data_IF_695295419736
#
_entry.id   IF_695295419736
#
_cell.length_a   1.000
_cell.length_b   1.000
_cell.length_c   1.000
_cell.angle_alpha   90.00
_cell.angle_beta   90.00
_cell.angle_gamma   90.00
#
_symmetry.space_group_name_H-M   'P 1'
#
loop_
_entity.id
_entity.type
_entity.pdbx_description
1 polymer ?
#
# COMPACT_ATOMS: atom_id res chain seq x y z
N UNK A 1 7.58 4.06 23.56
CA UNK A 1 8.12 4.26 22.55
C UNK A 1 7.73 3.89 20.61
N UNK A 2 6.80 3.18 21.21
CA UNK A 2 5.82 2.76 20.04
C UNK A 2 4.74 3.96 19.32
N UNK A 3 4.86 4.79 20.04
CA UNK A 3 3.77 5.82 19.66
C UNK A 3 4.13 7.21 18.40
N UNK A 4 6.05 7.36 18.38
CA UNK A 4 6.33 7.96 17.63
C UNK A 4 6.44 7.72 16.05
N UNK A 5 6.31 6.05 16.17
CA UNK A 5 6.30 6.06 14.54
C UNK A 5 5.15 5.63 14.28
N UNK A 6 3.69 5.62 14.61
CA UNK A 6 2.13 5.84 14.37
C UNK A 6 2.52 7.38 13.97
N UNK A 7 2.96 8.58 14.82
CA UNK A 7 2.53 9.70 14.49
C UNK A 7 3.34 10.32 13.08
N UNK A 8 4.44 9.46 12.97
CA UNK A 8 5.44 10.12 11.72
C UNK A 8 4.83 9.22 10.35
N UNK A 9 4.47 8.15 10.32
CA UNK A 9 3.74 7.09 9.21
C UNK A 9 2.06 7.94 9.31
N UNK A 10 1.46 8.38 10.07
CA UNK A 10 0.08 9.27 10.14
C UNK A 10 0.57 10.26 9.15
N UNK A 11 1.62 11.15 9.25
CA UNK A 11 1.50 12.56 8.38
C UNK A 11 2.16 12.54 7.10
N UNK A 12 3.13 11.64 7.08
CA UNK A 12 3.66 11.05 5.90
C UNK A 12 2.68 10.52 4.80
N UNK A 13 1.24 10.18 5.90
CA UNK A 13 0.33 9.37 5.35
C UNK A 13 -1.08 9.19 5.43
N UNK A 14 -1.52 10.77 4.99
CA UNK A 14 -2.51 10.66 4.89
C UNK A 14 -2.80 9.95 3.22
N UNK A 15 -2.31 9.34 2.89
CA UNK A 15 -1.94 8.64 1.91
C UNK A 15 -1.09 7.38 2.56
N UNK A 16 -0.13 7.48 3.56
CA UNK A 16 -0.32 6.43 4.60
C UNK A 16 -0.27 6.10 5.61
N UNK A 17 -1.59 6.70 6.29
CA UNK A 17 -2.62 6.59 7.39
C UNK A 17 -2.89 5.22 7.35
N UNK A 18 -3.06 4.48 6.13
CA UNK A 18 -4.09 2.86 6.23
C UNK A 18 -2.68 2.17 6.07
N UNK A 19 -1.40 2.53 6.31
CA UNK A 19 -0.10 1.58 6.10
C UNK A 19 -0.47 0.29 7.24
N UNK A 20 -1.21 0.73 8.43
CA UNK A 20 -1.09 -0.36 9.40
C UNK A 20 -2.66 -1.14 8.99
N UNK A 21 -3.15 -1.00 8.42
CA UNK A 21 -4.52 -1.46 8.56
C UNK A 21 -4.94 -1.76 6.87
N UNK A 22 -5.98 -2.50 7.09
CA UNK A 22 -6.70 -4.06 5.99
C UNK A 22 -7.76 -2.93 4.93
N UNK A 23 -7.56 -2.72 4.09
CA UNK A 23 -8.22 -2.50 2.78
C UNK A 23 -9.41 -3.54 2.45
N UNK A 24 -10.65 -3.41 2.70
CA UNK A 24 -11.42 -4.64 2.35
C UNK A 24 -12.37 -4.30 1.40
N UNK A 25 -12.93 -4.57 0.60
CA UNK A 25 -14.34 -4.94 0.01
C UNK A 25 -14.37 -4.68 -1.61
N UNK A 26 -15.08 -5.61 -1.82
CA UNK A 26 -15.90 -5.71 -2.97
C UNK A 26 -17.25 -6.90 -2.84
N UNK A 27 -18.37 -6.68 -3.11
CA UNK A 27 -19.03 -7.59 -3.02
C UNK A 27 -19.06 -7.78 -4.53
N UNK A 28 -19.17 -9.20 -4.89
CA UNK A 28 -19.42 -9.66 -6.24
C UNK A 28 -21.51 -10.23 -5.99
N UNK A 29 -21.99 -9.52 -7.38
CA UNK A 29 -23.37 -10.61 -7.08
C UNK A 29 -23.13 -11.58 -7.13
N UNK A 30 -23.88 -12.30 -6.73
CA UNK A 30 -24.42 -13.68 -6.92
C UNK A 30 -24.29 -14.20 -9.16
N UNK A 31 -24.04 -14.66 -9.76
CA UNK A 31 -24.42 -15.22 -10.80
C UNK A 31 -26.04 -15.14 -11.23
N UNK A 32 -26.51 -13.91 -11.61
CA UNK A 32 -27.78 -13.82 -12.11
C UNK A 32 -28.33 -15.07 -13.19
N UNK A 33 -29.30 -16.32 -12.99
CA UNK A 33 -29.09 -17.36 -13.74
C UNK A 33 -30.49 -16.63 -14.84
N UNK A 34 -29.85 -16.04 -15.16
CA UNK A 34 -31.01 -15.37 -16.69
C UNK A 34 -31.22 -16.37 -17.42
N UNK A 35 -31.95 -16.96 -17.60
CA UNK A 35 -33.12 -18.02 -19.29
C UNK A 35 -32.52 -16.72 -20.29
N UNK A 36 -32.34 -17.49 -21.18
CA UNK A 36 -31.84 -16.62 -22.69
C UNK A 36 -32.57 -15.56 -22.98
N UNK A 37 -31.61 -14.66 -23.58
CA UNK A 37 -32.14 -13.67 -24.47
C UNK A 37 -32.29 -12.30 -23.88
N UNK A 38 -31.22 -11.48 -24.22
CA UNK A 38 -31.01 -9.97 -25.28
C UNK A 38 -30.10 -9.72 -24.76
N UNK A 39 -29.00 -9.38 -26.10
CA UNK A 39 -27.59 -8.06 -25.78
C UNK A 39 -28.28 -7.03 -25.89
N UNK A 40 -28.01 -6.38 -24.55
CA UNK A 40 -27.93 -5.36 -23.89
C UNK A 40 -26.39 -4.53 -24.86
N UNK A 41 -26.94 -3.42 -25.16
CA UNK A 41 -25.44 -2.71 -26.33
C UNK A 41 -24.86 -2.27 -25.02
N UNK A 42 -23.53 -2.81 -25.20
CA UNK A 42 -22.16 -2.00 -24.53
C UNK A 42 -22.31 -0.38 -24.01
N UNK A 43 -22.62 -0.08 -22.81
CA UNK A 43 -22.70 1.23 -22.45
C UNK A 43 -21.32 2.00 -22.10
N UNK A 44 -21.49 3.07 -22.70
CA UNK A 44 -19.94 3.83 -23.22
C UNK A 44 -18.86 3.73 -21.72
N UNK A 45 -17.51 3.16 -22.17
CA UNK A 45 -16.62 3.42 -21.14
C UNK A 45 -16.63 4.69 -20.37
N UNK A 46 -16.49 4.39 -18.74
CA UNK A 46 -16.24 5.14 -18.19
C UNK A 46 -14.84 5.85 -17.99
N UNK A 47 -14.19 5.47 -18.92
CA UNK A 47 -12.82 5.71 -19.28
C UNK A 47 -12.31 7.20 -19.13
N UNK A 48 -13.22 7.91 -19.44
CA UNK A 48 -12.95 9.92 -19.48
C UNK A 48 -12.90 10.91 -18.31
N UNK A 49 -12.64 9.92 -16.95
CA UNK A 49 -12.21 10.92 -16.18
C UNK A 49 -11.29 10.77 -15.19
N UNK A 50 -10.40 9.99 -15.78
CA UNK A 50 -9.48 9.59 -14.96
C UNK A 50 -8.29 9.85 -15.25
N UNK A 51 -7.90 11.19 -15.45
CA UNK A 51 -6.75 12.20 -16.46
C UNK A 51 -5.59 12.96 -15.28
N UNK A 52 -6.03 12.43 -14.20
CA UNK A 52 -5.63 13.57 -12.84
C UNK A 52 -5.63 12.76 -11.40
N UNK A 53 -4.27 11.95 -11.51
CA UNK A 53 -4.48 11.50 -9.94
C UNK A 53 -2.83 11.15 -10.04
N UNK A 54 -2.89 11.41 -8.59
CA UNK A 54 -1.38 11.72 -7.73
C UNK A 54 -0.57 10.20 -7.47
N UNK A 55 0.27 9.97 -6.97
CA UNK A 55 0.68 8.72 -6.97
C UNK A 55 0.61 7.85 -5.85
N UNK A 56 -0.44 8.47 -5.33
CA UNK A 56 -1.22 7.74 -3.79
C UNK A 56 -1.52 6.50 -3.89
N UNK A 57 -0.33 5.61 -3.54
CA UNK A 57 -0.76 4.22 -3.53
C UNK A 57 -2.34 3.74 -2.93
N UNK A 58 -2.86 4.49 -1.98
CA UNK A 58 -4.24 4.05 -2.08
C UNK A 58 -4.86 4.43 -3.04
N UNK A 59 -4.89 6.03 -3.70
CA UNK A 59 -5.64 6.35 -4.98
C UNK A 59 -5.45 4.98 -6.09
N UNK A 60 -4.20 4.60 -5.97
CA UNK A 60 -4.03 3.71 -7.62
C UNK A 60 -5.22 2.77 -6.69
N UNK A 61 -4.71 1.90 -5.78
CA UNK A 61 -5.72 0.71 -5.12
C UNK A 61 -7.38 0.60 -5.61
N UNK A 62 -7.90 1.68 -4.90
CA UNK A 62 -9.09 2.49 -5.07
C UNK A 62 -9.44 2.98 -6.64
N UNK A 63 -8.49 3.07 -7.40
CA UNK A 63 -8.42 3.11 -8.81
C UNK A 63 -8.69 1.43 -9.31
N UNK A 64 -7.83 0.72 -9.21
CA UNK A 64 -8.25 -0.56 -9.70
C UNK A 64 -9.41 -1.43 -9.12
N UNK A 65 -9.95 -0.95 -8.04
CA UNK A 65 -11.02 -1.63 -7.49
C UNK A 65 -12.40 -0.97 -8.28
N UNK A 66 -12.39 -0.05 -8.79
CA UNK A 66 -13.50 0.56 -9.27
C UNK A 66 -13.36 0.25 -10.70
N UNK A 67 -12.35 -0.44 -11.74
CA UNK A 67 -12.80 -1.37 -12.60
C UNK A 67 -12.89 -2.58 -12.71
N UNK A 68 -13.04 -3.16 -11.31
CA UNK A 68 -13.92 -4.41 -11.31
C UNK A 68 -15.35 -4.56 -11.26
N UNK A 69 -16.07 -5.62 -12.39
CA UNK A 69 -17.32 -5.17 -12.69
C UNK A 69 -18.15 -5.49 -11.62
N UNK A 70 -19.33 -4.65 -11.25
CA UNK A 70 -20.35 -4.97 -10.08
C UNK A 70 -19.88 -4.44 -8.79
N UNK A 71 -19.00 -3.55 -8.72
CA UNK A 71 -17.81 -3.15 -7.59
C UNK A 71 -19.45 -2.61 -6.59
N UNK A 72 -19.46 -2.67 -5.60
CA UNK A 72 -20.46 -2.22 -4.60
C UNK A 72 -19.73 -0.90 -3.65
N UNK A 73 -19.36 -1.64 -2.32
CA UNK A 73 -18.67 -0.56 -1.81
C UNK A 73 -17.39 -0.66 -1.72
N UNK A 74 -16.47 -0.24 -0.82
CA UNK A 74 -15.52 -0.34 -0.18
C UNK A 74 -15.20 0.27 1.26
N UNK A 75 -15.01 -0.79 2.30
CA UNK A 75 -14.87 -0.96 3.54
C UNK A 75 -13.43 -0.61 4.14
N UNK A 76 -13.41 0.22 4.85
CA UNK A 76 -12.17 0.15 5.45
C UNK A 76 -11.77 -0.59 6.96
N UNK A 77 -11.04 -0.86 7.38
CA UNK A 77 -10.67 -1.38 8.64
C UNK A 77 -9.78 -0.73 8.88
N UNK A 78 -9.69 -0.22 9.99
CA UNK A 78 -8.31 0.67 11.26
C UNK A 78 -8.56 0.86 12.61
N UNK A 79 -7.21 1.22 13.23
CA UNK A 79 -7.50 1.21 13.91
C UNK A 79 -7.17 3.17 14.46
N UNK A 80 -7.28 3.98 13.75
CA UNK A 80 -7.07 5.26 13.61
C UNK A 80 -9.03 5.56 13.97
N UNK A 81 -8.71 6.72 15.39
CA UNK A 81 -10.35 7.39 15.56
C UNK A 81 -10.41 8.45 14.43
N UNK A 82 -11.16 8.20 13.91
CA UNK A 82 -12.37 9.29 12.50
C UNK A 82 -11.90 10.86 13.05
N UNK A 83 -11.10 11.34 12.07
CA UNK A 83 -10.24 12.83 12.31
C UNK A 83 -10.64 13.32 10.97
N UNK A 84 -10.74 14.26 11.53
CA UNK A 84 -11.35 15.60 9.69
C UNK A 84 -10.17 15.34 8.31
N UNK A 85 -9.24 14.91 8.70
CA UNK A 85 -8.42 13.99 7.45
C UNK A 85 -9.04 13.02 6.86
N UNK A 86 -9.29 12.14 7.67
CA UNK A 86 -9.76 10.69 7.35
C UNK A 86 -11.14 10.78 6.56
N UNK A 87 -11.96 11.55 7.10
CA UNK A 87 -13.33 11.97 6.80
C UNK A 87 -13.39 12.85 5.54
N UNK A 88 -12.43 13.87 5.36
CA UNK A 88 -12.17 14.45 3.83
C UNK A 88 -11.16 13.62 3.11
N UNK A 89 -10.82 13.01 3.31
CA UNK A 89 -9.85 11.69 2.47
C UNK A 89 -11.28 10.55 1.84
N UNK A 90 -11.78 9.90 2.50
CA UNK A 90 -12.71 9.45 2.55
C UNK A 90 -14.15 10.38 1.47
N UNK A 91 -13.94 11.15 2.19
CA UNK A 91 -15.49 12.19 1.00
C UNK A 91 -14.81 12.23 -0.18
N UNK A 92 -13.75 13.06 -0.36
CA UNK A 92 -12.99 13.28 -1.78
C UNK A 92 -12.88 11.80 -2.19
N UNK A 93 -12.56 10.94 -1.85
CA UNK A 93 -12.34 9.76 -2.47
C UNK A 93 -13.96 9.17 -3.25
N UNK A 94 -15.00 8.90 -2.67
CA UNK A 94 -16.34 8.86 -2.75
C UNK A 94 -16.84 9.91 -3.88
N UNK A 95 -16.22 10.86 -3.83
CA UNK A 95 -16.83 11.90 -4.71
C UNK A 95 -16.07 11.32 -6.20
N UNK A 96 -14.92 11.87 -6.10
CA UNK A 96 -13.96 11.13 -7.39
C UNK A 96 -14.52 9.64 -8.36
N UNK A 97 -13.99 8.35 -6.83
CA UNK A 97 -14.35 7.52 -7.41
C UNK A 97 -16.21 7.11 -7.77
N UNK A 98 -17.05 7.62 -7.21
CA UNK A 98 -18.17 7.52 -7.25
C UNK A 98 -18.63 6.42 -6.63
N UNK A 99 -17.78 5.70 -5.58
CA UNK A 99 -18.24 4.35 -4.99
C UNK A 99 -18.65 4.75 -3.49
N UNK A 100 -19.32 4.02 -2.96
CA UNK A 100 -19.69 4.06 -1.51
C UNK A 100 -18.14 3.82 -0.42
N UNK A 101 -17.63 4.47 0.27
CA UNK A 101 -16.56 3.64 1.09
C UNK A 101 -17.21 4.41 2.87
N UNK A 102 -16.53 3.12 3.33
CA UNK A 102 -17.06 2.98 4.51
C UNK A 102 -15.92 2.94 5.81
N UNK A 103 -15.72 3.53 6.34
CA UNK A 103 -13.98 3.28 7.40
C UNK A 103 -14.89 2.67 8.80
N UNK A 104 -14.61 1.32 9.70
CA UNK A 104 -14.84 0.77 10.16
C UNK A 104 -13.60 0.48 11.33
N UNK A 105 -13.79 1.36 12.40
CA UNK A 105 -13.24 1.21 13.55
C UNK A 105 -12.85 0.05 14.52
N UNK A 106 -11.49 -0.11 14.23
CA UNK A 106 -11.13 -1.43 15.14
C UNK A 106 -10.72 -0.75 16.69
N UNK A 107 -11.06 -1.32 17.84
CA UNK A 107 -10.98 -0.82 19.38
C UNK A 107 -10.27 -1.84 20.17
N UNK A 108 -9.35 -2.99 19.59
CA UNK A 108 -8.57 -3.53 19.98
C UNK A 108 -7.86 -4.41 18.78
N UNK A 109 -6.53 -4.76 19.08
CA UNK A 109 -5.56 -5.41 18.06
C UNK A 109 -6.06 -6.77 17.81
N UNK A 110 -6.79 -7.20 16.85
CA UNK A 110 -8.05 -8.57 17.01
C UNK A 110 -7.24 -9.40 15.97
N UNK A 111 -5.80 -8.50 15.19
CA UNK A 111 -5.41 -9.54 13.88
C UNK A 111 -6.11 -9.64 13.16
N UNK A 112 -5.77 -9.72 11.48
CA UNK A 112 -6.69 -10.03 10.28
C UNK A 112 -7.57 -10.83 10.21
N UNK A 113 -7.44 -12.12 10.95
CA UNK A 113 -8.68 -12.60 11.02
C UNK A 113 -10.06 -12.20 12.09
N UNK A 114 -9.17 -11.66 13.02
CA UNK A 114 -10.27 -11.33 14.24
C UNK A 114 -11.08 -10.05 13.98
N UNK A 115 -10.37 -9.11 13.27
CA UNK A 115 -11.46 -8.23 12.47
C UNK A 115 -11.95 -8.04 11.72
N UNK A 116 -11.36 -8.77 10.69
CA UNK A 116 -12.45 -9.06 9.81
C UNK A 116 -14.02 -9.60 10.37
N UNK A 117 -13.28 -10.86 11.12
CA UNK A 117 -14.59 -12.00 11.76
C UNK A 117 -15.93 -10.77 12.55
N UNK A 118 -14.94 -9.87 13.49
CA UNK A 118 -15.68 -8.83 14.38
C UNK A 118 -16.84 -7.83 13.29
N UNK A 119 -16.47 -7.56 11.65
CA UNK A 119 -16.98 -7.12 11.27
C UNK A 119 -18.04 -8.01 10.22
N UNK A 120 -18.15 -9.12 10.55
CA UNK A 120 -18.56 -9.36 9.44
C UNK A 120 -19.88 -9.43 9.17
N UNK A 121 -21.09 -9.28 9.43
CA UNK A 121 -22.32 -8.74 9.80
C UNK A 121 -22.37 -7.93 8.64
N UNK A 122 -21.26 -6.63 8.69
CA UNK A 122 -21.54 -5.66 7.91
C UNK A 122 -20.67 -5.65 6.82
N UNK A 123 -19.73 -6.43 6.64
CA UNK A 123 -19.19 -7.16 5.35
C UNK A 123 -19.67 -8.21 4.66
N UNK A 124 -20.69 -8.73 5.16
CA UNK A 124 -21.91 -9.45 4.64
C UNK A 124 -23.09 -8.90 4.48
N UNK A 125 -23.89 -7.76 4.65
CA UNK A 125 -24.61 -7.28 4.19
C UNK A 125 -25.03 -7.17 2.85
N UNK A 126 -25.77 -7.52 2.28
CA UNK A 126 -26.34 -7.08 0.80
C UNK A 126 -25.95 -8.54 0.37
N UNK A 127 -25.28 -9.92 0.95
CA UNK A 127 -25.40 -11.14 0.76
C UNK A 127 -23.88 -11.35 -0.62
N UNK A 128 -22.77 -10.68 -0.82
CA UNK A 128 -22.17 -10.66 -1.51
C UNK A 128 -21.55 -12.63 -1.84
N UNK A 129 -21.57 -12.82 -2.71
CA UNK A 129 -21.22 -13.80 -3.22
C UNK A 129 -19.39 -14.02 -3.16
N UNK A 130 -18.47 -13.15 -3.48
CA UNK A 130 -17.16 -13.14 -2.89
C UNK A 130 -17.00 -11.54 -2.87
N UNK A 131 -15.66 -11.62 -2.09
CA UNK A 131 -14.94 -10.59 -1.48
C UNK A 131 -13.43 -10.17 -1.75
N UNK A 132 -13.23 -8.98 -2.00
CA UNK A 132 -11.51 -9.01 -2.17
C UNK A 132 -10.98 -8.77 -0.33
N UNK A 133 -10.06 -8.96 -0.01
CA UNK A 133 -9.23 -8.68 0.70
C UNK A 133 -8.00 -8.36 0.67
N UNK A 134 -7.49 -7.35 0.99
CA UNK A 134 -6.20 -6.76 1.17
C UNK A 134 -5.01 -6.16 1.66
N UNK A 135 -3.97 -5.94 1.93
CA UNK A 135 -3.16 -5.10 2.97
C UNK A 135 -3.20 -3.82 2.10
N UNK A 136 -2.76 -2.83 3.19
CA UNK A 136 -2.78 -1.74 3.05
C UNK A 136 -1.55 -1.20 2.27
N UNK A 137 -0.38 -2.04 2.60
CA UNK A 137 0.65 -1.41 2.51
C UNK A 137 1.29 -1.97 1.51
N UNK A 138 0.14 -2.59 0.82
CA UNK A 138 0.81 -3.20 -0.98
C UNK A 138 0.35 -2.14 -1.60
N UNK A 139 1.77 -2.33 -2.80
CA UNK A 139 2.05 -1.95 -4.39
C UNK A 139 1.68 -2.99 -5.17
N UNK A 140 0.95 -2.84 -5.95
CA UNK A 140 0.73 -3.71 -7.29
C UNK A 140 0.04 -3.32 -8.31
N UNK A 141 0.29 -3.82 -9.97
CA UNK A 141 -0.44 -3.46 -10.41
C UNK A 141 -2.07 -4.35 -10.19
N UNK A 142 -2.57 -4.99 -9.36
CA UNK A 142 -3.81 -5.73 -8.63
C UNK A 142 -4.22 -6.30 -9.74
N UNK A 143 -4.26 -7.68 -10.39
CA UNK A 143 -4.90 -8.42 -10.86
C UNK A 143 -6.18 -8.93 -10.05
N UNK A 144 -6.86 -8.07 -10.08
CA UNK A 144 -8.03 -8.51 -9.66
C UNK A 144 -9.15 -8.84 -10.58
N UNK A 145 -9.49 -8.55 -11.91
CA UNK A 145 -10.22 -9.12 -12.59
C UNK A 145 -9.89 -10.66 -12.81
N UNK A 146 -8.54 -10.67 -13.04
CA UNK A 146 -7.86 -12.21 -13.82
C UNK A 146 -7.92 -12.84 -12.63
N UNK A 147 -8.20 -12.49 -10.91
CA UNK A 147 -8.25 -13.18 -10.02
C UNK A 147 -9.49 -14.14 -9.58
N UNK A 148 -10.73 -12.96 -10.15
CA UNK A 148 -11.96 -13.37 -10.26
C UNK A 148 -12.42 -14.43 -11.56
N UNK A 149 -11.74 -13.73 -12.78
CA UNK A 149 -11.90 -14.80 -13.49
C UNK A 149 -11.37 -16.32 -13.14
N UNK A 150 -10.42 -16.34 -11.95
CA UNK A 150 -9.66 -17.83 -11.88
C UNK A 150 -10.76 -18.06 -11.12
N UNK A 151 -10.84 -17.88 -9.80
CA UNK A 151 -12.00 -17.95 -9.25
C UNK A 151 -13.57 -18.18 -9.75
N UNK A 152 -13.79 -17.91 -10.57
CA UNK A 152 -15.43 -18.47 -11.26
C UNK A 152 -14.84 -19.82 -12.21
N UNK A 153 -13.62 -20.24 -12.51
CA UNK A 153 -13.29 -21.23 -13.08
C UNK A 153 -12.92 -22.69 -12.60
N UNK A 154 -12.58 -22.66 -11.31
CA UNK A 154 -12.13 -23.42 -10.11
C UNK A 154 -13.38 -23.58 -9.30
N UNK A 155 -14.61 -23.21 -9.98
CA UNK A 155 -15.78 -23.52 -9.11
C UNK A 155 -15.83 -22.70 -7.98
N UNK A 156 -17.48 -23.57 -7.12
CA UNK A 156 -17.31 -22.86 -5.75
C UNK A 156 -17.07 -24.10 -4.58
N UNK A 157 -15.64 -24.54 -4.69
CA UNK A 157 -15.22 -26.04 -3.73
C UNK A 157 -14.31 -25.49 -2.57
N UNK A 158 -13.51 -24.24 -3.26
CA UNK A 158 -12.75 -23.33 -2.11
C UNK A 158 -13.04 -22.31 -1.83
N UNK A 159 -12.71 -21.73 -0.60
CA UNK A 159 -12.93 -20.43 0.39
C UNK A 159 -12.66 -19.53 0.08
N UNK A 160 -10.94 -19.41 -0.76
CA UNK A 160 -10.23 -18.87 -1.10
C UNK A 160 -9.43 -18.46 -1.98
N UNK A 161 -8.96 -17.67 -2.63
CA UNK A 161 -7.79 -17.39 -4.03
C UNK A 161 -6.77 -16.29 -3.45
N UNK A 162 -5.30 -16.99 -3.40
CA UNK A 162 -4.54 -16.06 -2.10
C UNK A 162 -4.01 -15.28 -4.00
N UNK A 163 -3.25 -14.22 -3.87
CA UNK A 163 -2.42 -13.98 -4.69
C UNK A 163 -0.50 -14.39 -4.25
N UNK A 164 -0.31 -14.85 -5.22
CA UNK A 164 0.98 -14.91 -4.95
C UNK A 164 1.87 -14.18 -5.89
N UNK A 165 3.13 -14.43 -5.53
CA UNK A 165 3.62 -13.93 -6.39
C UNK A 165 5.71 -14.41 -6.39
N UNK A 166 6.42 -14.51 -7.35
CA UNK A 166 8.22 -15.35 -6.86
C UNK A 166 9.12 -14.11 -6.70
N UNK A 167 9.78 -14.74 -5.27
CA UNK A 167 10.85 -14.10 -4.98
C UNK A 167 12.22 -15.11 -4.74
N UNK A 168 13.41 -14.16 -4.73
CA UNK A 168 14.69 -15.00 -4.32
C UNK A 168 14.30 -15.99 -3.01
N UNK A 169 15.80 -17.19 -2.88
CA UNK A 169 15.38 -18.07 -1.97
C UNK A 169 15.74 -16.85 -0.59
N UNK A 170 16.54 -16.15 -0.80
CA UNK A 170 16.72 -15.54 0.75
C UNK A 170 15.22 -14.36 0.95
N UNK A 171 15.20 -13.73 0.13
CA UNK A 171 14.17 -12.87 0.19
C UNK A 171 12.79 -13.65 0.89
N UNK A 172 12.39 -14.63 0.33
CA UNK A 172 11.44 -15.69 0.74
C UNK A 172 11.20 -15.72 2.44
N UNK A 173 12.46 -15.50 2.66
CA UNK A 173 12.22 -16.12 4.46
C UNK A 173 11.33 -14.79 5.17
N UNK A 174 11.21 -13.55 4.16
CA UNK A 174 10.41 -12.35 5.26
C UNK A 174 9.27 -12.06 4.91
N UNK A 175 8.62 -13.46 3.92
CA UNK A 175 7.10 -13.76 3.60
C UNK A 175 6.53 -14.61 3.89
N UNK A 176 5.02 -14.98 4.28
CA UNK A 176 4.66 -15.94 4.02
C UNK A 176 4.93 -16.87 2.63
N UNK A 177 5.33 -18.25 2.72
CA UNK A 177 5.32 -19.25 1.77
C UNK A 177 4.15 -19.49 1.13
N UNK A 178 4.19 -20.26 0.25
CA UNK A 178 2.93 -20.98 -0.24
C UNK A 178 3.35 -22.10 -1.37
N UNK A 179 3.53 -23.52 -0.91
CA UNK A 179 3.46 -24.51 -1.21
C UNK A 179 2.16 -24.33 -2.51
N UNK A 180 1.98 -24.86 -3.47
CA UNK A 180 1.28 -25.16 -4.34
C UNK A 180 1.27 -26.59 -5.58
N UNK A 181 0.53 -26.80 -5.70
CA UNK A 181 0.08 -28.61 -6.62
C UNK A 181 0.13 -27.39 -7.89
N UNK A 182 1.05 -27.07 -8.64
CA UNK A 182 1.05 -26.99 -10.08
C UNK A 182 0.16 -27.25 -11.00
N UNK A 183 -1.23 -28.29 -10.95
CA UNK A 183 -1.55 -28.62 -11.85
C UNK A 183 -3.18 -28.22 -11.16
N UNK A 184 -3.31 -28.12 -10.13
CA UNK A 184 -4.78 -27.87 -9.53
C UNK A 184 -4.66 -26.08 -9.00
N UNK A 185 -3.26 -25.15 -8.70
CA UNK A 185 -3.10 -24.31 -8.23
C UNK A 185 -3.94 -24.70 -7.00
N UNK A 186 -4.14 -25.55 -5.86
CA UNK A 186 -4.08 -25.93 -4.74
C UNK A 186 -3.26 -25.86 -3.59
N UNK A 187 -3.19 -24.94 -2.90
CA UNK A 187 -2.50 -24.22 -1.18
C UNK A 187 -2.04 -25.96 -0.48
N UNK A 188 -0.96 -26.45 -0.48
CA UNK A 188 -0.74 -27.39 -0.04
C UNK A 188 -0.30 -26.96 0.98
N UNK A 189 0.54 -26.08 0.87
CA UNK A 189 1.02 -26.31 2.62
C UNK A 189 1.43 -24.36 2.31
N UNK A 190 1.15 -23.83 3.55
CA UNK A 190 1.43 -22.00 3.98
C UNK A 190 2.30 -22.00 5.13
N UNK A 191 3.11 -21.11 5.50
CA UNK A 191 4.21 -21.21 6.06
C UNK A 191 5.05 -19.84 6.21
N UNK A 192 4.16 -18.95 7.24
CA UNK A 192 4.65 -17.13 7.65
C UNK A 192 5.68 -17.51 8.06
N UNK A 193 6.62 -16.48 7.33
CA UNK A 193 8.10 -15.75 7.63
C UNK A 193 8.89 -17.46 8.31
N UNK A 194 9.00 -18.21 7.15
CA UNK A 194 9.97 -19.48 8.06
C UNK A 194 11.65 -19.42 8.28
N UNK A 195 12.24 -20.13 8.78
CA UNK A 195 13.68 -19.86 9.38
C UNK A 195 14.03 -20.32 7.94
N UNK A 196 13.62 -21.39 7.43
CA UNK A 196 14.98 -21.90 6.32
C UNK A 196 14.00 -22.18 4.77
N UNK A 197 14.59 -22.13 3.68
CA UNK A 197 14.01 -22.06 2.30
C UNK A 197 12.74 -23.01 2.35
N UNK A 198 11.78 -22.51 2.28
CA UNK A 198 10.01 -23.56 1.95
C UNK A 198 9.81 -23.59 0.31
N UNK A 199 9.57 -22.05 -0.05
CA UNK A 199 8.94 -21.80 -1.32
C UNK A 199 9.59 -20.89 -1.90
N UNK A 200 9.70 -20.70 -3.71
CA UNK A 200 10.10 -19.05 -3.75
C UNK A 200 8.75 -18.63 -4.39
N UNK A 201 7.43 -18.89 -4.06
CA UNK A 201 6.16 -18.54 -4.28
C UNK A 201 5.80 -17.80 -2.81
N UNK A 202 5.49 -16.44 -2.87
CA UNK A 202 5.19 -15.70 -1.58
C UNK A 202 3.90 -15.16 -1.38
N UNK A 203 3.41 -15.27 -0.54
CA UNK A 203 1.95 -14.53 -0.23
C UNK A 203 2.20 -12.82 -0.24
N UNK A 204 1.40 -11.98 -1.47
CA UNK A 204 1.28 -10.97 -2.06
C UNK A 204 0.30 -10.31 -0.84
N UNK A 205 -0.65 -10.65 0.32
CA UNK A 205 -1.47 -10.01 0.95
C UNK A 205 -2.56 -9.26 0.58
N UNK A 206 -3.03 -10.06 -0.80
CA UNK A 206 -4.13 -9.69 -1.65
C UNK A 206 -5.35 -11.26 -1.74
N UNK A 207 -6.35 -11.42 -1.13
CA UNK A 207 -6.86 -12.28 -1.26
C UNK A 207 -8.64 -12.11 -1.60
N UNK A 208 -8.85 -12.99 -2.61
CA UNK A 208 -10.78 -13.37 -2.97
C UNK A 208 -11.14 -14.11 -1.88
N UNK A 209 -12.00 -13.79 -1.22
CA UNK A 209 -12.87 -14.99 -0.43
C UNK A 209 -13.84 -15.00 -0.72
N UNK A 210 -14.84 -16.44 -0.26
CA UNK A 210 -16.40 -16.44 -0.31
C UNK A 210 -16.61 -16.16 1.27
N UNK A 211 -17.78 -16.36 1.05
CA UNK A 211 -18.76 -16.32 2.82
C UNK A 211 -18.27 -17.04 3.75
N UNK A 212 -17.86 -18.15 3.14
CA UNK A 212 -17.52 -19.26 3.99
C UNK A 212 -16.40 -19.43 4.56
N UNK A 213 -15.02 -18.57 4.38
CA UNK A 213 -14.20 -17.67 5.31
C UNK A 213 -14.89 -17.62 6.78
N UNK A 214 -15.67 -17.26 6.63
CA UNK A 214 -15.87 -16.73 8.35
C UNK A 214 -16.55 -18.09 8.98
N UNK A 215 -16.85 -19.08 8.25
CA UNK A 215 -17.05 -20.64 8.61
C UNK A 215 -15.77 -21.38 9.27
N UNK A 216 -14.66 -20.92 8.76
CA UNK A 216 -13.44 -21.35 9.21
C UNK A 216 -12.75 -20.27 10.30
N UNK A 217 -12.92 -18.73 10.13
CA UNK A 217 -12.72 -18.16 11.11
C UNK A 217 -13.14 -18.33 12.27
N UNK A 218 -14.45 -18.59 12.81
CA UNK A 218 -15.74 -18.77 13.60
C UNK A 218 -15.27 -20.33 14.55
N UNK A 219 -14.86 -21.28 13.72
CA UNK A 219 -14.25 -22.20 14.25
C UNK A 219 -12.67 -21.95 15.24
N UNK A 220 -12.44 -21.18 14.67
CA UNK A 220 -10.61 -21.27 14.99
C UNK A 220 -11.12 -20.00 16.12
N UNK A 221 -12.27 -18.99 16.46
CA UNK A 221 -12.68 -18.20 17.36
C UNK A 221 -13.35 -19.05 18.59
N UNK A 222 -13.87 -19.45 18.60
CA UNK A 222 -14.70 -20.79 19.39
C UNK A 222 -13.61 -21.48 20.05
N UNK A 223 -12.16 -22.23 19.37
CA UNK A 223 -11.37 -23.22 19.75
C UNK A 223 -10.35 -22.26 20.94
N UNK A 224 -10.37 -20.90 20.36
CA UNK A 224 -9.86 -19.89 21.21
C UNK A 224 -10.77 -19.05 22.31
N UNK A 225 -11.45 -19.22 22.05
CA UNK A 225 -11.95 -18.95 23.33
C UNK A 225 -12.37 -20.19 24.28
N UNK A 226 -12.58 -20.95 24.17
CA UNK A 226 -12.44 -22.29 25.04
C UNK A 226 -11.37 -22.39 25.77
N UNK A 227 -9.65 -22.43 25.27
CA UNK A 227 -8.47 -22.27 25.58
C UNK A 227 -8.41 -21.08 26.44
N UNK A 228 -9.01 -19.78 26.14
CA UNK A 228 -8.46 -18.87 26.91
C UNK A 228 -9.39 -18.99 28.32
N UNK A 229 -10.59 -19.54 28.30
CA UNK A 229 -11.48 -19.73 29.59
C UNK A 229 -10.49 -20.61 30.44
N UNK A 230 -10.38 -21.86 29.61
CA UNK A 230 -9.07 -22.84 30.72
C UNK A 230 -8.29 -22.04 31.46
N UNK A 231 -7.43 -21.33 30.23
CA UNK A 231 -6.05 -20.38 31.00
C UNK A 231 -6.44 -19.80 31.87
N UNK A 232 -7.49 -18.80 32.18
CA UNK A 232 -7.76 -17.94 32.91
C UNK A 232 -8.30 -18.67 34.36
N UNK A 233 -8.84 -19.90 34.38
CA UNK A 233 -9.05 -20.46 35.24
C UNK A 233 -8.01 -20.86 35.64
N UNK A 234 -6.79 -21.66 35.14
CA UNK A 234 -5.51 -22.24 35.22
C UNK A 234 -4.28 -21.07 36.09
N UNK A 235 -4.17 -20.45 35.62
CA UNK A 235 -2.94 -19.25 35.22
C UNK A 235 -3.59 -17.60 36.09
N UNK A 236 -4.82 -17.18 35.60
CA UNK A 236 -5.21 -16.28 36.02
C UNK A 236 -4.39 -15.23 34.78
N UNK A 237 -3.95 -15.44 33.78
CA UNK A 237 -3.73 -14.58 32.54
C UNK A 237 -4.49 -14.81 31.14
N UNK A 238 -4.91 -13.10 31.31
CA UNK A 238 -5.76 -13.07 30.36
C UNK A 238 -5.18 -13.14 28.66
N UNK A 239 -5.18 -14.07 27.89
CA UNK A 239 -4.89 -14.03 26.31
C UNK A 239 -5.70 -13.27 25.41
N UNK A 240 -4.70 -12.72 24.23
CA UNK A 240 -5.07 -11.25 23.39
C UNK A 240 -6.16 -12.23 22.72
N UNK A 241 -7.48 -11.62 22.19
CA UNK A 241 -8.25 -12.48 21.25
C UNK A 241 -8.05 -12.23 19.87
N UNK A 242 -6.78 -12.34 19.65
CA UNK A 242 -6.05 -12.25 17.90
C UNK A 242 -5.99 -13.48 17.19
N UNK A 243 -6.52 -13.51 16.06
CA UNK A 243 -6.91 -14.60 15.45
C UNK A 243 -6.05 -13.92 13.70
N UNK A 244 -4.57 -14.26 13.79
CA UNK A 244 -3.83 -14.22 12.21
C UNK A 244 -4.40 -14.98 10.97
N UNK A 245 -4.45 -14.45 9.88
CA UNK A 245 -5.48 -15.08 8.98
C UNK A 245 -4.51 -15.82 8.19
N UNK A 246 -3.38 -15.60 8.17
CA UNK A 246 -1.80 -16.14 7.59
C UNK A 246 -1.55 -17.41 8.66
N UNK A 247 -1.54 -17.31 10.02
CA UNK A 247 -1.23 -18.23 10.77
C UNK A 247 -2.15 -19.11 11.54
N UNK A 248 -3.37 -18.73 11.45
CA UNK A 248 -4.51 -19.64 11.99
C UNK A 248 -5.21 -20.02 11.09
N UNK A 249 -5.66 -19.39 10.14
CA UNK A 249 -6.52 -19.74 8.99
C UNK A 249 -6.07 -20.54 8.03
N UNK A 250 -4.64 -19.95 7.71
CA UNK A 250 -4.58 -20.63 5.87
C UNK A 250 -3.52 -21.36 6.56
N UNK A 251 -2.83 -21.78 7.33
CA UNK A 251 -2.10 -23.28 7.76
C UNK A 251 -2.93 -24.24 8.20
N UNK A 252 -4.38 -23.66 8.62
CA UNK A 252 -5.49 -24.81 8.54
C UNK A 252 -5.82 -25.46 7.66
N UNK A 253 -6.30 -24.81 6.10
CA UNK A 253 -7.12 -24.69 5.46
C UNK A 253 -6.03 -25.65 4.01
N UNK A 254 -4.11 -25.18 4.21
CA UNK A 254 -3.54 -25.86 3.15
C UNK A 254 -3.95 -27.28 2.93
N UNK A 255 -3.63 -27.64 1.96
CA UNK A 255 -3.84 -29.34 1.70
C UNK A 255 -5.73 -29.54 1.68
N UNK A 256 -6.41 -28.62 2.19
CA UNK A 256 -7.31 -29.13 2.42
C UNK A 256 -8.62 -29.05 0.77
N UNK A 257 -7.98 -28.70 0.22
CA UNK A 257 -8.77 -27.68 -1.18
C UNK A 257 -9.28 -27.15 -1.17
N UNK A 258 -9.09 -25.98 -0.09
CA UNK A 258 -9.88 -24.69 0.18
C UNK A 258 -9.02 -23.41 0.08
N UNK A 259 -7.60 -23.80 -0.57
CA UNK A 259 -7.15 -22.52 -1.01
C UNK A 259 -6.34 -22.86 -1.96
N UNK A 260 -6.73 -21.65 -3.33
CA UNK A 260 -5.72 -22.23 -4.40
C UNK A 260 -4.88 -20.65 -4.46
N UNK A 261 -4.05 -20.27 -5.30
CA UNK A 261 -3.13 -19.79 -5.39
C UNK A 261 -3.49 -19.07 -6.97
N UNK A 262 -3.47 -17.79 -7.04
CA UNK A 262 -3.30 -17.07 -8.14
C UNK A 262 -2.27 -16.25 -8.57
N UNK A 263 -0.57 -16.70 -9.57
CA UNK A 263 0.13 -16.53 -9.59
C UNK A 263 -0.01 -15.12 -10.82
N UNK A 264 1.04 -13.80 -9.93
CA UNK A 264 0.95 -13.21 -10.89
C UNK A 264 2.62 -13.01 -11.17
N UNK A 265 2.97 -11.92 -12.33
CA UNK A 265 4.18 -12.02 -12.91
C UNK A 265 4.40 -10.08 -12.57
N UNK A 266 3.28 -9.48 -12.66
CA UNK A 266 3.43 -8.40 -12.65
C UNK A 266 4.40 -7.69 -11.59
N UNK A 267 4.66 -6.48 -11.01
CA UNK A 267 5.42 -6.11 -9.88
C UNK A 267 4.46 -6.20 -8.57
N UNK A 268 5.05 -6.29 -7.52
CA UNK A 268 4.66 -6.71 -5.94
C UNK A 268 5.83 -5.74 -5.09
N UNK A 269 5.03 -4.97 -4.21
CA UNK A 269 5.63 -4.30 -3.11
C UNK A 269 5.27 -4.07 -2.33
N UNK A 270 5.82 -4.14 -0.82
CA UNK A 270 5.17 -3.76 0.19
C UNK A 270 5.97 -2.75 0.69
N UNK A 271 5.20 -1.93 1.51
CA UNK A 271 5.45 -1.00 2.25
C UNK A 271 6.27 -0.78 3.49
N UNK A 272 7.09 -1.30 4.19
CA UNK A 272 7.65 -1.64 5.40
C UNK A 272 8.39 -0.69 5.51
N UNK A 273 9.22 0.20 5.07
CA UNK A 273 9.77 1.20 5.21
C UNK A 273 9.49 2.44 4.14
N UNK A 274 9.85 3.40 5.00
CA UNK A 274 10.17 4.51 4.15
C UNK A 274 10.67 4.67 2.93
N UNK A 275 11.94 4.07 2.71
CA UNK A 275 12.77 3.48 1.77
C UNK A 275 12.18 2.80 0.54
N UNK A 276 11.04 1.82 0.83
CA UNK A 276 10.17 1.27 0.25
C UNK A 276 9.20 2.15 -0.47
N UNK A 277 8.83 3.01 -0.03
CA UNK A 277 8.01 3.80 -0.24
C UNK A 277 8.35 4.63 -2.09
N UNK A 278 9.76 4.85 -1.97
CA UNK A 278 10.69 5.91 -2.39
C UNK A 278 10.80 4.34 -4.15
N UNK A 279 10.69 3.32 -3.56
CA UNK A 279 11.17 2.05 -4.18
C UNK A 279 9.25 1.56 -4.85
N UNK A 280 8.59 1.11 -4.40
CA UNK A 280 7.10 1.72 -5.33
C UNK A 280 6.76 2.69 -5.89
N UNK A 281 7.35 3.56 -5.61
CA UNK A 281 6.92 5.04 -6.47
C UNK A 281 7.69 4.67 -8.07
N UNK A 282 9.00 4.17 -7.90
CA UNK A 282 9.43 3.36 -9.05
C UNK A 282 9.22 2.55 -10.22
N UNK A 283 8.78 1.77 -8.95
CA UNK A 283 7.90 0.54 -9.81
C UNK A 283 6.52 1.47 -10.97
N UNK A 284 5.97 2.19 -9.98
CA UNK A 284 4.92 2.79 -10.92
C UNK A 284 5.15 3.41 -12.00
N UNK A 285 6.26 4.29 -11.83
CA UNK A 285 6.98 5.24 -12.87
C UNK A 285 7.48 4.12 -14.10
N UNK A 286 8.12 3.11 -14.25
CA UNK A 286 8.35 2.24 -15.19
C UNK A 286 6.90 1.38 -15.57
N UNK A 287 6.15 1.27 -14.34
CA UNK A 287 4.50 0.61 -15.11
C UNK A 287 4.24 1.93 -16.42
N UNK A 288 4.11 3.06 -16.05
CA UNK A 288 3.42 4.28 -16.49
C UNK A 288 4.47 4.19 -18.07
N UNK A 289 5.56 4.26 -17.83
CA UNK A 289 6.33 4.29 -18.60
C UNK A 289 6.41 3.20 -19.81
N UNK A 290 6.01 2.03 -19.43
CA UNK A 290 5.32 0.51 -20.28
C UNK A 290 3.54 0.69 -21.00
N UNK A 291 2.77 1.58 -20.40
CA UNK A 291 1.24 1.52 -20.32
C UNK A 291 1.27 2.30 -20.93
N UNK A 292 1.31 3.60 -20.33
CA UNK A 292 1.04 5.13 -20.21
C UNK A 292 1.80 5.73 -19.80
N UNK A 293 3.14 5.94 -21.40
CA UNK A 293 3.78 7.01 -21.75
C UNK A 293 3.73 8.61 -21.38
N UNK A 294 2.18 8.75 -22.22
CA UNK A 294 1.74 10.49 -22.02
C UNK A 294 1.40 10.76 -20.53
N UNK A 295 1.23 10.14 -19.22
CA UNK A 295 1.13 10.24 -18.39
C UNK A 295 2.57 11.21 -17.27
N UNK A 296 3.85 10.77 -18.10
CA UNK A 296 4.74 10.91 -17.67
C UNK A 296 5.65 12.72 -18.51
N UNK A 297 6.35 13.20 -17.85
CA UNK A 297 7.02 14.46 -18.06
C UNK A 297 7.51 13.95 -19.10
N UNK A 298 8.06 14.69 -20.41
CA UNK A 298 8.68 14.71 -21.48
C UNK A 298 9.16 16.28 -21.49
N UNK A 299 11.05 15.86 -22.29
CA UNK A 299 11.68 17.32 -22.13
C UNK A 299 10.72 17.82 -23.72
N UNK A 300 10.42 19.41 -23.38
CA UNK A 300 10.25 20.32 -24.57
C UNK A 300 10.76 21.59 -24.72
N UNK A 301 10.48 22.49 -25.46
CA UNK A 301 11.30 24.25 -25.15
C UNK A 301 10.47 24.35 -24.25
N UNK A 302 11.18 25.16 -22.89
CA UNK A 302 10.17 26.15 -22.17
C UNK A 302 10.11 25.13 -20.90
N UNK A 303 10.40 24.19 -21.14
CA UNK A 303 10.10 23.06 -19.60
C UNK A 303 11.35 22.80 -19.36
N UNK A 304 10.99 22.25 -17.97
CA UNK A 304 12.54 22.00 -17.09
C UNK A 304 12.83 20.65 -17.56
N UNK A 305 14.65 20.74 -17.38
CA UNK A 305 15.03 19.45 -18.16
C UNK A 305 14.53 18.25 -17.55
N UNK A 306 14.10 17.14 -17.79
CA UNK A 306 13.76 15.95 -17.74
C UNK A 306 14.82 14.80 -17.78
N UNK A 307 14.56 13.93 -16.86
CA UNK A 307 15.46 12.93 -16.57
C UNK A 307 15.19 11.65 -16.44
N UNK A 308 15.18 10.62 -17.24
CA UNK A 308 14.12 9.33 -16.69
C UNK A 308 12.89 9.58 -16.66
N UNK A 309 12.11 8.97 -15.55
CA UNK A 309 10.76 8.56 -15.39
C UNK A 309 10.23 9.72 -14.25
N UNK A 310 9.56 10.86 -15.11
CA UNK A 310 9.20 11.68 -14.11
C UNK A 310 7.74 11.72 -14.10
N UNK A 311 6.44 12.03 -12.93
CA UNK A 311 5.50 11.88 -13.45
C UNK A 311 5.47 13.90 -12.68
N UNK A 312 4.66 14.63 -13.44
CA UNK A 312 4.10 16.00 -12.48
C UNK A 312 2.89 16.33 -12.75
N UNK A 313 2.26 16.43 -11.75
CA UNK A 313 1.03 16.75 -12.19
C UNK A 313 0.30 18.44 -12.48
N UNK A 314 -0.36 18.22 -13.08
CA UNK A 314 -0.83 19.61 -14.09
C UNK A 314 -0.96 20.37 -13.54
N UNK A 315 -1.42 20.86 -12.03
CA UNK A 315 -1.47 21.60 -11.76
C UNK A 315 0.14 22.40 -10.48
N UNK A 316 0.99 21.45 -10.94
CA UNK A 316 2.82 22.00 -10.10
C UNK A 316 2.82 23.11 -11.24
N UNK A 317 3.31 24.02 -10.66
CA UNK A 317 4.00 25.27 -11.28
C UNK A 317 5.53 24.96 -11.11
N UNK A 318 6.63 24.90 -12.35
CA UNK A 318 8.11 24.40 -12.25
C UNK A 318 8.87 25.45 -13.08
N UNK A 319 10.01 25.96 -12.44
CA UNK A 319 10.54 26.77 -13.36
C UNK A 319 11.30 26.29 -14.37
N UNK A 320 11.55 26.72 -15.72
CA UNK A 320 11.96 25.67 -16.51
C UNK A 320 13.43 25.58 -16.36
N UNK A 321 14.38 26.49 -15.52
CA UNK A 321 15.50 25.87 -15.12
C UNK A 321 15.88 24.58 -14.01
N UNK A 322 14.89 24.24 -13.78
CA UNK A 322 14.88 23.44 -12.82
C UNK A 322 15.53 21.57 -13.84
N UNK A 323 15.87 21.08 -12.69
CA UNK A 323 16.07 19.77 -13.30
C UNK A 323 15.64 18.68 -12.53
N UNK A 324 15.02 17.80 -13.23
CA UNK A 324 14.03 16.63 -12.64
C UNK A 324 14.24 15.14 -13.11
N UNK A 325 14.52 14.58 -11.86
CA UNK A 325 14.53 13.29 -12.63
C UNK A 325 16.00 12.61 -12.25
N UNK A 326 16.41 11.03 -12.17
CA UNK A 326 15.48 10.40 -12.88
C UNK A 326 14.46 10.30 -11.64
N UNK A 327 13.21 8.80 -11.55
CA UNK A 327 12.28 8.23 -10.50
C UNK A 327 11.84 9.58 -9.57
N UNK A 328 10.84 10.68 -10.14
CA UNK A 328 10.80 11.81 -9.43
C UNK A 328 8.80 11.69 -9.73
N UNK A 329 8.71 12.20 -8.33
CA UNK A 329 6.91 11.99 -8.41
C UNK A 329 6.66 13.73 -8.00
N UNK A 330 5.66 14.43 -8.33
CA UNK A 330 5.63 15.82 -7.93
C UNK A 330 3.96 15.76 -8.06
N UNK A 331 3.71 16.18 -6.45
CA UNK A 331 1.87 16.49 -6.52
C UNK A 331 1.46 17.14 -7.23
N UNK A 332 0.12 17.67 -6.37
CA UNK A 332 -0.29 18.84 -6.77
C UNK A 332 -0.45 20.47 -6.16
N UNK A 333 -0.05 20.94 -7.06
CA UNK A 333 -0.14 22.31 -6.53
C UNK A 333 1.15 23.02 -6.04
N UNK A 334 2.80 22.13 -6.37
CA UNK A 334 3.54 21.56 -5.88
C UNK A 334 4.51 23.28 -6.78
N UNK A 335 5.10 24.02 -5.86
CA UNK A 335 6.29 25.03 -6.83
C UNK A 335 6.99 24.90 -6.51
N UNK A 336 8.06 25.00 -7.60
CA UNK A 336 9.75 24.25 -7.84
C UNK A 336 10.44 26.05 -8.64
N UNK A 337 11.04 26.03 -7.90
CA UNK A 337 11.83 27.47 -7.85
C UNK A 337 13.31 27.02 -9.18
N UNK A 338 13.84 28.29 -9.63
CA UNK A 338 15.16 28.10 -10.56
C UNK A 338 15.59 27.36 -10.07
N UNK A 339 16.57 26.55 -10.76
CA UNK A 339 17.59 26.02 -10.89
C UNK A 339 17.96 24.84 -9.76
N UNK A 340 16.31 24.07 -9.16
CA UNK A 340 16.45 23.43 -8.24
C UNK A 340 16.78 21.97 -8.90
N UNK A 341 16.95 21.63 -8.15
CA UNK A 341 17.59 20.16 -8.55
C UNK A 341 16.64 18.60 -7.41
N UNK A 342 15.81 17.76 -8.22
CA UNK A 342 15.11 16.94 -7.57
C UNK A 342 15.59 15.43 -7.83
N UNK A 343 15.75 14.24 -7.83
CA UNK A 343 16.16 13.00 -7.77
C UNK A 343 16.12 12.09 -7.26
N UNK A 344 15.22 10.98 -7.35
CA UNK A 344 14.69 9.75 -7.04
C UNK A 344 13.93 10.03 -5.28
N UNK A 345 13.16 10.86 -5.65
CA UNK A 345 12.07 11.55 -4.69
C UNK A 345 10.57 11.71 -5.24
N UNK A 346 10.20 11.68 -3.80
CA UNK A 346 8.50 11.93 -3.79
C UNK A 346 8.55 13.48 -3.16
N UNK A 347 7.68 14.58 -4.02
CA UNK A 347 7.17 15.81 -3.59
C UNK A 347 6.00 16.06 -3.39
N UNK A 348 5.16 15.52 -2.00
CA UNK A 348 3.90 15.60 -2.32
C UNK A 348 3.27 16.97 -2.59
N UNK A 349 1.47 17.06 -2.06
CA UNK A 349 1.21 18.33 -2.33
C UNK A 349 1.45 19.44 -1.95
N UNK A 350 0.91 20.45 -2.50
CA UNK A 350 1.38 22.14 -2.24
C UNK A 350 3.02 22.43 -1.18
N UNK A 351 3.54 21.64 -1.90
CA UNK A 351 5.42 21.95 -1.59
C UNK A 351 5.52 22.50 -2.61
N UNK A 352 6.62 23.81 -1.57
CA UNK A 352 7.26 24.75 -2.23
C UNK A 352 8.88 24.53 -2.20
N UNK A 353 9.24 24.49 -3.34
CA UNK A 353 11.18 23.70 -3.33
C UNK A 353 11.45 25.61 -3.97
N UNK A 354 11.90 25.99 -3.01
CA UNK A 354 12.67 27.57 -4.10
C UNK A 354 14.16 27.36 -4.27
N UNK A 355 14.12 28.46 -5.18
CA UNK A 355 15.35 28.40 -5.98
C UNK A 355 17.07 27.49 -5.58
N UNK A 356 17.23 27.10 -6.24
CA UNK A 356 18.61 26.21 -6.36
C UNK A 356 18.63 25.26 -5.25
N UNK A 357 17.87 24.81 -4.40
CA UNK A 357 17.69 24.13 -3.54
C UNK A 357 17.99 22.83 -3.99
N UNK A 358 18.21 21.63 -3.58
CA UNK A 358 18.87 19.92 -3.72
C UNK A 358 17.86 19.24 -3.03
N UNK A 359 17.07 18.20 -3.64
CA UNK A 359 16.09 17.23 -3.07
C UNK A 359 16.59 15.94 -3.68
N UNK A 360 17.09 15.06 -2.91
CA UNK A 360 17.38 13.64 -3.38
C UNK A 360 17.61 12.79 -2.09
N UNK A 361 16.89 11.45 -2.90
CA UNK A 361 16.53 10.48 -2.44
C UNK A 361 15.53 10.69 -0.98
N UNK A 362 14.48 11.34 -1.54
CA UNK A 362 13.37 12.03 0.19
C UNK A 362 12.22 11.98 -0.55
N UNK A 363 11.22 12.30 0.65
CA UNK A 363 10.04 12.61 0.40
C UNK A 363 10.17 13.88 1.31
N UNK A 364 9.38 14.97 0.76
CA UNK A 364 9.03 15.90 1.26
C UNK A 364 7.75 16.00 1.25
N UNK A 365 6.73 16.40 2.26
CA UNK A 365 5.47 16.42 2.99
C UNK A 365 4.45 17.37 2.69
N UNK A 366 3.64 17.20 2.50
CA UNK A 366 2.48 18.46 2.30
C UNK A 366 2.70 19.47 2.98
N UNK A 367 2.91 20.69 2.15
CA UNK A 367 2.77 21.82 2.36
C UNK A 367 4.11 22.44 3.07
N UNK A 368 5.34 21.87 2.77
CA UNK A 368 6.39 21.63 3.23
C UNK A 368 7.36 23.02 2.40
N UNK A 369 7.75 23.81 3.27
CA UNK A 369 8.51 24.76 2.21
C UNK A 369 10.31 24.40 2.21
N UNK A 370 10.90 24.29 1.67
CA UNK A 370 12.57 23.73 1.35
C UNK A 370 13.34 25.05 0.88
N UNK A 371 13.95 26.32 1.79
CA UNK A 371 14.23 27.35 1.08
C UNK A 371 15.65 27.67 0.41
N UNK A 372 15.80 28.53 -0.09
CA UNK A 372 17.03 28.58 -0.99
C UNK A 372 18.38 27.83 -0.68
N UNK A 373 19.00 27.48 -1.76
CA UNK A 373 20.10 26.97 -1.66
C UNK A 373 20.46 25.86 -0.74
N UNK A 374 18.81 25.31 -0.19
CA UNK A 374 18.56 24.43 1.22
C UNK A 374 19.35 22.95 0.05
N UNK A 375 19.47 21.88 1.33
CA UNK A 375 19.95 20.30 0.73
C UNK A 375 18.77 19.32 1.26
N UNK A 376 17.96 18.61 0.70
CA UNK A 376 17.40 17.79 1.77
C UNK A 376 18.39 16.40 1.02
N UNK A 377 18.52 15.40 1.50
CA UNK A 377 19.58 14.58 1.39
C UNK A 377 19.23 13.33 1.87
N UNK A 378 18.65 11.86 1.23
CA UNK A 378 18.99 10.68 1.82
C UNK A 378 19.77 10.16 0.95
N UNK A 379 20.27 8.74 1.98
CA UNK A 379 20.79 7.54 1.39
C UNK A 379 20.07 6.93 0.87
N UNK A 380 20.04 5.87 -0.39
CA UNK A 380 19.06 4.94 -0.67
C UNK A 380 19.50 3.49 -0.19
N UNK A 381 18.52 3.11 0.32
CA UNK A 381 18.62 1.66 0.90
C UNK A 381 18.57 0.60 -0.20
N UNK A 382 18.10 0.70 -1.56
CA UNK A 382 18.15 0.15 -2.63
C UNK A 382 18.18 -1.29 -2.94
N UNK A 383 17.07 -2.23 -3.17
CA UNK A 383 17.46 -3.25 -3.63
C UNK A 383 18.33 -3.92 -4.69
N UNK A 384 18.92 -4.58 -5.14
CA UNK A 384 19.91 -4.96 -6.29
C UNK A 384 18.88 -4.70 -7.46
N UNK A 385 19.34 -3.76 -8.28
CA UNK A 385 18.92 -3.22 -9.25
C UNK A 385 18.73 -3.98 -10.31
N UNK A 386 19.30 -5.31 -10.91
CA UNK A 386 19.24 -6.43 -11.88
C UNK A 386 18.31 -7.48 -10.87
N UNK A 387 17.77 -7.21 -9.64
CA UNK A 387 17.35 -8.15 -9.42
C UNK A 387 15.58 -7.99 -9.51
N UNK A 388 15.05 -8.60 -10.89
CA UNK A 388 13.49 -8.21 -10.68
C UNK A 388 12.54 -8.35 -9.68
N UNK A 389 11.59 -7.25 -9.61
CA UNK A 389 11.04 -7.34 -8.07
C UNK A 389 11.73 -7.44 -7.05
N UNK A 390 12.82 -7.22 -6.83
CA UNK A 390 13.35 -7.09 -5.33
C UNK A 390 12.43 -6.60 -4.05
N UNK A 391 12.66 -7.68 -3.26
CA UNK A 391 11.87 -6.70 -1.73
C UNK A 391 13.30 -6.30 -1.33
N UNK A 392 12.44 -4.80 -0.45
CA UNK A 392 13.15 -4.51 0.23
C UNK A 392 13.15 -5.36 1.89
N UNK A 393 14.18 -5.57 2.17
CA UNK A 393 14.23 -6.10 3.82
C UNK A 393 14.06 -4.46 4.53
N UNK A 394 12.79 -5.05 5.99
CA UNK A 394 13.52 -3.72 7.03
C UNK A 394 14.45 -3.90 7.60
N UNK A 395 15.14 -3.17 7.62
CA UNK A 395 16.55 -2.52 7.93
C UNK A 395 16.16 -2.14 9.61
N UNK A 396 16.38 -2.12 10.44
CA UNK A 396 16.75 -1.45 11.70
C UNK A 396 16.31 -0.20 12.27
N UNK A 397 15.63 0.35 12.30
CA UNK A 397 15.58 1.94 12.09
C UNK A 397 16.95 2.69 12.97
N UNK A 398 16.87 1.72 14.12
CA UNK A 398 19.08 2.13 15.18
C UNK A 398 19.72 1.24 15.03
N UNK A 399 20.62 1.70 15.13
CA UNK A 399 21.73 1.00 15.06
C UNK A 399 22.79 1.57 16.05
N UNK A 400 23.31 0.97 17.19
CA UNK A 400 24.17 1.15 18.37
C UNK A 400 24.22 2.69 18.65
N UNK A 401 22.73 3.18 19.09
CA UNK A 401 22.22 4.41 19.26
C UNK A 401 21.33 5.25 18.43
N UNK A 402 21.90 5.05 17.10
CA UNK A 402 22.23 6.14 16.38
C UNK A 402 20.69 5.51 15.10
N UNK A 403 20.62 6.56 14.51
CA UNK A 403 19.45 6.24 13.20
C UNK A 403 20.36 6.02 12.10
N UNK A 404 19.67 4.58 11.63
CA UNK A 404 20.53 4.01 10.40
C UNK A 404 20.54 4.80 9.11
N UNK A 405 21.59 5.05 8.52
CA UNK A 405 21.43 6.00 7.20
C UNK A 405 20.26 5.70 6.35
N UNK A 406 19.44 6.61 5.80
CA UNK A 406 18.03 5.99 4.84
C UNK A 406 17.85 7.46 4.18
N UNK A 407 16.41 7.18 3.45
CA UNK A 407 16.10 8.04 3.07
C UNK A 407 15.54 9.34 4.09
N UNK A 408 15.97 10.83 3.64
CA UNK A 408 15.15 11.81 4.27
C UNK A 408 13.73 11.94 3.88
N UNK A 409 13.01 12.05 5.68
CA UNK A 409 11.82 12.35 5.05
C UNK A 409 11.42 13.69 5.92
N UNK A 410 10.51 14.56 5.16
CA UNK A 410 10.12 15.73 6.12
C UNK A 410 8.85 15.41 6.02
N UNK A 411 8.01 16.05 7.34
CA UNK A 411 6.35 15.33 7.46
C UNK A 411 5.67 16.54 6.88
N UNK A 412 4.26 16.84 7.05
CA UNK A 412 3.98 18.44 6.81
C UNK A 412 4.47 18.99 7.20
N UNK A 413 3.56 20.13 6.51
CA UNK A 413 4.14 21.93 7.30
C UNK A 413 5.38 22.03 8.03
N UNK A 414 6.81 21.03 6.94
CA UNK A 414 8.08 21.67 7.65
C UNK A 414 8.62 22.88 6.99
N UNK A 415 8.94 23.75 8.09
CA UNK A 415 10.05 24.64 6.97
C UNK A 415 11.54 24.73 7.52
N UNK A 416 12.27 24.51 6.14
CA UNK A 416 13.67 24.79 5.82
C UNK A 416 14.20 26.02 5.60
N UNK A 417 14.65 26.59 6.40
CA UNK A 417 15.44 28.26 5.64
C UNK A 417 16.33 27.89 4.79
N UNK A 418 16.80 28.63 4.36
CA UNK A 418 17.77 29.05 3.08
C UNK A 418 19.32 28.47 3.72
N UNK A 419 20.03 27.57 2.82
CA UNK A 419 21.18 27.12 3.07
C UNK A 419 21.12 25.98 4.02
N UNK A 420 20.28 25.39 4.48
CA UNK A 420 20.58 24.38 5.70
C UNK A 420 20.31 23.31 4.81
N UNK A 421 20.67 22.00 5.30
CA UNK A 421 21.26 20.82 4.89
C UNK A 421 20.62 19.79 5.95
N UNK A 422 19.63 18.91 5.40
CA UNK A 422 18.52 17.99 6.28
C UNK A 422 19.39 16.70 5.79
N UNK A 423 20.15 15.53 6.00
CA UNK A 423 20.51 14.66 5.50
C UNK A 423 20.29 13.36 6.38
N UNK A 424 19.94 12.21 5.49
CA UNK A 424 19.28 10.89 6.18
C UNK A 424 18.61 11.42 7.82
N UNK A 425 17.73 12.20 7.34
CA UNK A 425 16.87 12.46 8.56
C UNK A 425 15.34 12.60 8.45
N UNK A 426 14.88 12.33 10.04
CA UNK A 426 13.34 12.34 9.61
C UNK A 426 12.58 13.24 10.59
N UNK A 427 11.87 14.31 9.91
CA UNK A 427 11.56 15.72 10.55
C UNK A 427 10.28 15.13 10.58
N UNK A 428 9.73 15.39 12.09
CA UNK A 428 7.83 15.09 12.38
C UNK A 428 7.33 17.02 11.70
N UNK A 429 6.09 16.43 11.77
CA UNK A 429 5.32 17.26 11.07
C UNK A 429 4.96 18.38 11.61
N UNK A 430 5.02 20.07 11.84
CA UNK A 430 5.08 21.01 11.79
C UNK A 430 6.13 21.65 12.40
N UNK A 431 7.40 21.25 12.06
CA UNK A 431 8.56 21.67 12.56
C UNK A 431 9.49 22.96 11.90
N UNK A 432 9.73 24.28 11.84
CA UNK A 432 10.41 25.05 11.46
C UNK A 432 11.67 24.46 11.93
N UNK A 433 12.44 24.19 10.99
CA UNK A 433 14.23 24.35 11.25
C UNK A 433 14.86 25.59 11.68
N UNK A 434 15.75 25.32 12.23
CA UNK A 434 16.82 26.52 12.14
C UNK A 434 18.43 26.26 11.87
N UNK A 435 18.48 25.09 11.69
CA UNK A 435 20.24 24.51 11.22
C UNK A 435 19.82 23.22 10.66
N UNK A 436 21.36 23.18 10.63
CA UNK A 436 21.46 21.28 9.70
C UNK A 436 21.24 20.41 10.59
N UNK A 437 20.59 19.52 10.26
CA UNK A 437 20.69 18.02 10.91
C UNK A 437 21.07 16.62 10.38
N UNK A 438 21.40 15.86 11.04
CA UNK A 438 22.14 14.32 10.02
C UNK A 438 22.03 13.74 10.90
N UNK A 439 20.96 12.42 10.24
CA UNK A 439 21.00 10.84 11.14
C UNK A 439 20.13 11.02 12.21
N UNK A 440 19.08 12.25 12.41
CA UNK A 440 18.43 12.39 13.48
C UNK A 440 16.89 12.51 13.41
N UNK A 441 16.30 11.60 13.94
CA UNK A 441 15.10 12.28 14.30
C UNK A 441 14.71 13.77 15.15
N UNK A 442 13.75 14.61 14.43
CA UNK A 442 13.52 15.92 14.52
C UNK A 442 12.20 15.32 15.50
N UNK A 443 11.79 15.60 16.49
CA UNK A 443 10.36 15.58 17.28
C UNK A 443 9.87 16.47 17.24
#
# INVERSE_FOLDING_TARGET
MDTTWECLLDKIASCAVLLHHKVIWYQVPPPVVRGAQTAVPCGRSRHAAASHRSLCPICHVLFCFIQVPDMKEIILIGFYQPNDELNRFISSSQQEFKIPIRYLQEFAALGTGGGIYHFRDQILSGGPAAFFLMNADVCSEFPLQEMLRFHRQHGENHCGVLLGTTANRTQSLNYGCIVENRETNEVLHFVEKPSTFVSDIINCGIYLFTPDIFGHIGKVFQRNQQERIQEELTNGKQMPEVIRLEQDIFTTLAGQKKLLVYKTQHFWSQIKSAGSAIYASRLYLKQYHQTHPERLATNRDGTPKIIGDVYIHPTANIDPSAVLGPNVSIGKGVTIGGGVRVRESIILHGAVLQDHCCVLNSIVGWDSTVGKWARVEGTPSDPNPNDPYAKIDSETLFRDGGLTPSITILGCNVSIPSEVIIRNSIVLPHKDLNRSFQNQIIL
#
